data_IF_654230328516
#
_entry.id   IF_654230328516
#
_cell.length_a   1.000
_cell.length_b   1.000
_cell.length_c   1.000
_cell.angle_alpha   90.00
_cell.angle_beta   90.00
_cell.angle_gamma   90.00
#
_symmetry.space_group_name_H-M   'P 1'
#
loop_
_entity.id
_entity.type
_entity.pdbx_description
1 polymer ?
#
# COMPACT_ATOMS: atom_id res chain seq x y z
N UNK A 1 8.76 2.42 12.39
CA UNK A 1 8.86 2.33 10.84
C UNK A 1 10.10 1.01 10.43
N UNK A 2 10.04 0.12 10.03
CA UNK A 2 11.40 -1.11 10.09
C UNK A 2 12.32 -0.44 8.85
N UNK A 3 11.70 -0.30 7.32
CA UNK A 3 11.82 -0.01 6.33
C UNK A 3 11.05 0.67 5.68
N UNK A 4 11.37 1.43 4.39
CA UNK A 4 10.12 2.14 3.82
C UNK A 4 9.02 1.70 3.61
N UNK A 5 9.33 0.07 3.42
CA UNK A 5 8.10 -1.10 2.50
C UNK A 5 7.81 -1.57 4.04
N UNK A 6 7.83 -1.35 4.91
CA UNK A 6 8.00 -2.21 6.24
C UNK A 6 7.19 -1.56 7.01
N UNK A 7 6.29 -1.62 8.06
CA UNK A 7 5.64 -1.23 9.00
C UNK A 7 5.43 -2.06 10.30
N UNK A 8 5.49 -1.94 11.36
CA UNK A 8 5.05 -2.38 12.67
C UNK A 8 4.74 -1.42 13.79
N UNK A 9 3.33 -1.79 14.13
CA UNK A 9 2.97 -1.35 15.39
C UNK A 9 3.33 -2.57 16.68
N UNK A 10 2.67 -2.06 17.34
CA UNK A 10 2.82 -2.76 19.24
C UNK A 10 2.14 -1.81 20.37
N UNK A 11 1.01 -2.44 20.95
CA UNK A 11 0.05 -1.63 21.66
C UNK A 11 -0.07 -2.55 22.77
N UNK A 12 0.63 -2.76 24.39
CA UNK A 12 -0.13 -3.38 25.05
C UNK A 12 -0.49 -2.32 26.02
N UNK A 13 -1.23 -2.90 26.73
CA UNK A 13 -2.64 -1.87 27.74
C UNK A 13 -2.42 -2.53 28.71
N UNK A 14 -2.65 -1.93 30.17
CA UNK A 14 -2.52 -2.35 31.33
C UNK A 14 -2.83 -1.96 32.02
N UNK A 15 -4.28 -2.40 33.37
CA UNK A 15 -5.13 -1.30 33.98
C UNK A 15 -4.24 -1.32 35.71
N UNK A 16 -3.70 -0.86 35.96
CA UNK A 16 -4.01 -0.42 37.48
C UNK A 16 -4.76 -1.43 38.63
N UNK A 17 -6.27 -1.10 38.55
CA UNK A 17 -7.19 -1.21 39.51
C UNK A 17 -7.83 -2.68 39.10
N UNK A 18 -7.58 -3.56 40.25
CA UNK A 18 -8.44 -5.05 40.06
C UNK A 18 -9.74 -4.76 40.20
N UNK A 19 -10.38 -5.78 39.18
CA UNK A 19 -11.89 -5.90 39.27
C UNK A 19 -12.47 -6.21 41.02
N UNK A 20 -13.72 -5.52 41.17
CA UNK A 20 -14.34 -6.25 42.42
C UNK A 20 -16.17 -5.83 41.95
N UNK A 21 -16.76 -7.11 42.99
CA UNK A 21 -18.27 -7.01 42.87
C UNK A 21 -18.57 -5.61 43.29
N UNK A 22 -19.67 -5.11 43.02
CA UNK A 22 -20.68 -3.64 43.54
C UNK A 22 -22.18 -4.89 44.49
N UNK A 23 -22.58 -3.77 45.30
CA UNK A 23 -23.37 -4.43 46.38
C UNK A 23 -24.57 -5.65 45.49
N UNK A 24 -25.00 -4.65 44.57
CA UNK A 24 -26.07 -5.78 43.50
C UNK A 24 -25.16 -6.56 42.80
N UNK A 25 -24.02 -6.94 42.70
CA UNK A 25 -23.48 -8.22 42.48
C UNK A 25 -23.16 -7.73 40.84
N UNK A 26 -22.84 -6.76 40.40
CA UNK A 26 -22.41 -6.20 39.24
C UNK A 26 -20.70 -6.40 39.17
N UNK A 27 -19.75 -6.89 38.21
CA UNK A 27 -18.89 -6.75 38.05
C UNK A 27 -18.15 -5.26 38.11
N UNK A 28 -17.54 -4.43 38.92
CA UNK A 28 -17.27 -2.80 38.46
C UNK A 28 -15.45 -2.97 38.71
N UNK A 29 -15.06 -1.93 38.15
CA UNK A 29 -13.45 -1.70 38.36
C UNK A 29 -13.49 -1.16 40.09
N UNK A 30 -12.45 -2.02 41.03
CA UNK A 30 -12.51 -1.38 42.16
C UNK A 30 -11.66 -0.18 42.49
N UNK A 31 -11.64 -0.21 43.54
CA UNK A 31 -10.55 1.18 44.41
C UNK A 31 -9.51 0.65 44.74
N UNK A 32 -9.20 -0.86 44.81
CA UNK A 32 -7.77 -1.53 45.04
C UNK A 32 -6.82 -1.59 43.88
N UNK A 33 -6.14 -1.25 44.07
CA UNK A 33 -4.86 -1.94 43.06
C UNK A 33 -4.21 -3.16 42.97
N UNK A 34 -4.10 -3.55 41.98
CA UNK A 34 -3.73 -5.23 41.62
C UNK A 34 -2.20 -5.24 42.01
N UNK A 35 -1.30 -4.21 42.35
CA UNK A 35 -0.27 -4.00 43.25
C UNK A 35 -0.68 -4.86 44.70
N UNK A 36 -1.72 -4.20 45.30
CA UNK A 36 -2.29 -4.69 46.61
C UNK A 36 -2.31 -6.06 46.91
N UNK A 37 -2.46 -6.63 45.63
CA UNK A 37 -2.54 -8.58 45.67
C UNK A 37 -0.97 -8.74 44.72
N UNK A 38 -0.66 -7.91 45.11
CA UNK A 38 0.89 -8.24 44.47
C UNK A 38 1.06 -8.71 43.05
N UNK A 39 0.09 -7.93 42.30
CA UNK A 39 0.11 -8.22 41.17
C UNK A 39 0.90 -7.31 40.41
N UNK A 40 1.49 -7.18 39.10
CA UNK A 40 1.73 -6.30 38.28
C UNK A 40 0.84 -5.38 37.56
N UNK A 41 -0.40 -5.62 37.21
CA UNK A 41 -1.22 -5.38 36.64
C UNK A 41 -2.25 -5.83 35.80
N UNK A 42 -3.55 -5.41 35.82
CA UNK A 42 -4.58 -5.85 34.75
C UNK A 42 -4.04 -6.38 33.58
N UNK A 43 -3.37 -7.17 33.09
CA UNK A 43 -3.93 -6.88 31.41
C UNK A 43 -4.95 -6.95 30.76
N UNK A 44 -5.22 -5.92 29.97
CA UNK A 44 -6.47 -5.72 29.30
C UNK A 44 -6.24 -5.94 27.96
N UNK A 45 -5.30 -5.88 26.88
CA UNK A 45 -5.17 -6.32 25.64
C UNK A 45 -3.83 -6.06 25.57
N UNK A 46 -3.53 -6.63 24.00
CA UNK A 46 -2.42 -6.27 23.27
C UNK A 46 -2.87 -6.29 22.06
N UNK A 47 -2.36 -5.67 21.04
CA UNK A 47 -2.83 -5.04 19.70
C UNK A 47 -1.51 -4.79 19.13
N UNK A 48 -1.86 -5.46 18.21
CA UNK A 48 -0.26 -5.20 16.90
C UNK A 48 -0.28 -5.05 15.46
N UNK A 49 -0.21 -4.44 14.58
CA UNK A 49 -0.59 -4.63 12.98
C UNK A 49 1.25 -4.40 12.10
N UNK A 50 1.07 -5.33 11.40
CA UNK A 50 2.23 -5.03 10.04
C UNK A 50 1.45 -5.09 8.96
N UNK A 51 2.36 -3.76 8.12
CA UNK A 51 2.12 -3.80 6.66
C UNK A 51 3.62 -3.64 6.16
N UNK A 52 3.37 -4.44 4.83
CA UNK A 52 4.00 -4.88 3.83
C UNK A 52 3.91 -4.07 2.52
N UNK A 53 4.65 -3.29 1.63
CA UNK A 53 4.30 -2.75 0.24
C UNK A 53 5.15 -3.25 -0.53
N UNK A 54 4.58 -4.14 -1.24
CA UNK A 54 5.05 -4.73 -2.45
C UNK A 54 5.02 -3.57 -3.93
N UNK A 55 5.96 -3.88 -4.28
CA UNK A 55 6.24 -2.78 -5.72
C UNK A 55 6.84 -3.77 -7.19
N UNK A 56 7.12 -3.00 -7.73
CA UNK A 56 7.49 -3.95 -9.24
C UNK A 56 9.08 -4.06 -8.77
N UNK A 57 9.74 -2.58 -8.11
CA UNK A 57 11.29 -3.32 -7.77
C UNK A 57 11.28 -4.21 -6.53
N UNK A 58 10.28 -4.43 -5.68
CA UNK A 58 10.56 -5.34 -4.28
C UNK A 58 10.41 -6.71 -4.89
N UNK A 59 9.33 -6.66 -6.07
CA UNK A 59 9.18 -7.49 -6.23
C UNK A 59 10.02 -8.68 -7.41
N UNK A 60 10.62 -7.75 -8.44
CA UNK A 60 12.42 -7.76 -8.86
C UNK A 60 12.99 -8.37 -7.61
N UNK A 61 13.35 -7.72 -6.68
CA UNK A 61 14.50 -8.57 -5.77
C UNK A 61 14.12 -9.35 -4.98
N UNK A 62 12.92 -10.01 -4.72
CA UNK A 62 12.70 -10.92 -4.04
C UNK A 62 12.21 -12.25 -4.92
N UNK A 63 11.32 -12.21 -6.02
CA UNK A 63 11.32 -13.00 -7.07
C UNK A 63 12.24 -13.59 -8.94
N UNK A 64 13.03 -11.75 -8.91
CA UNK A 64 13.22 -11.79 -10.14
C UNK A 64 14.33 -12.88 -10.08
N UNK A 65 15.22 -13.25 -11.48
CA UNK A 65 16.39 -13.94 -11.45
C UNK A 65 17.42 -12.94 -10.82
N UNK A 66 18.28 -13.76 -9.96
CA UNK A 66 19.43 -13.76 -9.27
C UNK A 66 20.36 -13.05 -10.31
N UNK A 67 20.36 -11.93 -10.99
CA UNK A 67 22.26 -11.83 -11.67
C UNK A 67 22.92 -12.25 -10.79
N UNK A 68 23.40 -13.27 -10.66
CA UNK A 68 24.83 -13.91 -10.31
C UNK A 68 25.64 -13.12 -10.34
N UNK A 69 26.13 -12.33 -9.47
CA UNK A 69 27.19 -11.19 -9.65
C UNK A 69 28.23 -11.41 -9.97
N UNK A 70 29.17 -10.44 -10.64
CA UNK A 70 30.75 -10.29 -11.77
C UNK A 70 30.66 -10.75 -12.70
N UNK A 71 30.03 -9.67 -13.78
CA UNK A 71 30.42 -9.39 -15.04
C UNK A 71 30.93 -7.86 -15.26
N UNK A 72 32.33 -8.06 -15.24
CA UNK A 72 32.99 -7.00 -15.92
C UNK A 72 32.53 -5.77 -16.26
N UNK A 73 32.73 -4.29 -16.01
CA UNK A 73 32.66 -3.18 -16.83
C UNK A 73 33.30 -3.62 -18.40
N UNK A 74 32.45 -4.05 -19.48
CA UNK A 74 32.53 -4.46 -20.59
C UNK A 74 32.62 -2.73 -21.54
N UNK A 75 33.62 -2.18 -21.47
CA UNK A 75 33.96 -1.31 -22.33
C UNK A 75 33.27 -1.50 -23.98
N UNK A 76 32.31 -1.53 -24.41
CA UNK A 76 31.88 -2.00 -25.65
C UNK A 76 31.90 -0.31 -25.96
N UNK A 77 32.84 -0.53 -26.95
CA UNK A 77 32.96 1.22 -27.84
C UNK A 77 32.47 0.97 -28.99
N UNK A 78 31.19 1.58 -29.39
CA UNK A 78 30.49 1.72 -30.58
C UNK A 78 30.97 2.43 -31.41
N UNK A 79 31.05 2.26 -32.41
CA UNK A 79 32.21 2.99 -33.39
C UNK A 79 31.09 3.34 -33.58
N UNK A 80 31.59 4.78 -33.55
CA UNK A 80 30.43 6.30 -34.32
C UNK A 80 31.40 6.15 -35.78
N UNK A 81 30.73 6.35 -36.79
CA UNK A 81 30.55 6.98 -38.24
C UNK A 81 31.26 7.95 -38.14
N UNK A 82 32.59 7.59 -39.01
CA UNK A 82 33.64 9.11 -39.26
C UNK A 82 32.69 9.60 -39.91
N UNK A 83 32.18 10.76 -39.68
CA UNK A 83 32.06 11.88 -40.54
C UNK A 83 32.87 13.05 -40.98
N UNK A 84 33.11 12.84 -42.23
CA UNK A 84 34.85 14.25 -42.48
C UNK A 84 34.20 15.33 -42.06
N UNK A 85 35.41 15.50 -41.11
CA UNK A 85 35.31 17.33 -40.19
C UNK A 85 36.15 18.04 -41.04
N UNK A 86 36.37 18.06 -42.65
CA UNK A 86 36.91 18.69 -42.88
C UNK A 86 35.73 20.11 -43.59
N UNK A 87 34.72 20.51 -43.66
CA UNK A 87 33.44 21.52 -43.85
C UNK A 87 32.88 22.45 -43.32
N UNK A 88 33.64 22.04 -41.89
CA UNK A 88 32.49 22.59 -40.68
C UNK A 88 32.96 24.33 -40.17
N UNK A 89 32.78 25.22 -40.02
CA UNK A 89 33.06 26.21 -39.40
C UNK A 89 33.08 26.01 -37.85
N UNK A 90 34.18 27.10 -37.80
CA UNK A 90 34.72 26.92 -36.07
C UNK A 90 33.21 27.11 -35.23
N UNK A 91 32.15 28.24 -35.27
CA UNK A 91 30.99 28.50 -34.95
C UNK A 91 30.13 27.45 -35.25
N UNK A 92 30.00 26.52 -35.78
CA UNK A 92 29.22 25.28 -35.99
C UNK A 92 29.34 24.27 -35.23
N UNK A 93 31.27 24.21 -34.97
CA UNK A 93 31.63 23.45 -33.70
C UNK A 93 31.71 23.22 -32.97
N UNK A 94 31.58 24.60 -32.14
CA UNK A 94 30.86 25.25 -31.32
C UNK A 94 29.50 25.11 -30.09
N UNK A 95 28.73 25.13 -31.63
CA UNK A 95 27.29 25.06 -31.41
C UNK A 95 27.01 23.26 -31.56
N UNK A 96 27.59 22.38 -31.94
CA UNK A 96 27.18 20.63 -31.78
C UNK A 96 27.97 20.54 -30.44
N UNK A 97 28.99 21.51 -30.10
CA UNK A 97 29.65 20.93 -28.69
C UNK A 97 28.98 21.10 -27.97
N UNK A 98 27.82 22.58 -27.40
CA UNK A 98 27.07 22.82 -26.52
C UNK A 98 25.63 21.77 -26.83
N UNK A 99 25.61 21.32 -27.85
CA UNK A 99 24.33 20.90 -28.53
C UNK A 99 24.42 19.33 -27.17
N UNK A 100 25.70 18.78 -27.50
CA UNK A 100 26.36 17.42 -27.28
C UNK A 100 27.04 17.18 -25.74
N UNK A 101 26.80 18.88 -24.91
CA UNK A 101 27.18 18.69 -23.50
C UNK A 101 25.86 19.00 -22.24
N UNK A 102 24.84 19.12 -23.37
CA UNK A 102 23.41 19.11 -22.76
C UNK A 102 23.17 17.22 -22.53
N UNK A 103 23.05 16.88 -21.03
CA UNK A 103 22.65 15.69 -20.71
C UNK A 103 21.06 15.03 -21.32
N UNK A 104 20.80 14.95 -22.71
CA UNK A 104 19.92 14.15 -23.15
C UNK A 104 19.72 13.12 -22.11
N UNK A 105 18.76 12.95 -21.56
CA UNK A 105 18.45 11.97 -20.64
C UNK A 105 17.58 11.09 -21.64
N UNK A 106 18.06 10.56 -22.56
CA UNK A 106 17.67 9.16 -22.87
C UNK A 106 16.66 8.71 -22.57
N UNK A 107 15.67 8.92 -22.21
CA UNK A 107 14.84 7.81 -22.36
C UNK A 107 14.99 6.62 -23.10
N UNK A 108 15.54 5.55 -21.84
CA UNK A 108 16.29 4.24 -22.99
C UNK A 108 14.79 3.62 -23.26
N UNK A 109 13.81 3.78 -24.37
CA UNK A 109 12.77 3.04 -24.62
C UNK A 109 13.31 1.35 -24.22
N UNK A 110 12.45 1.41 -23.26
CA UNK A 110 12.86 -0.54 -23.00
C UNK A 110 12.52 -1.40 -23.73
N UNK A 111 12.90 -1.81 -24.93
CA UNK A 111 12.32 -2.55 -25.91
C UNK A 111 13.31 -3.83 -25.34
N UNK A 112 11.99 -5.19 -25.10
CA UNK A 112 12.23 -6.08 -24.67
C UNK A 112 13.46 -6.80 -26.11
N UNK A 113 14.04 -7.87 -26.20
CA UNK A 113 15.27 -8.37 -27.17
C UNK A 113 14.35 -8.83 -28.02
N UNK A 114 13.09 -9.22 -27.91
CA UNK A 114 12.29 -9.11 -29.35
C UNK A 114 11.55 -8.00 -30.00
N UNK A 115 12.36 -7.17 -29.41
CA UNK A 115 11.43 -5.94 -30.56
C UNK A 115 10.63 -4.82 -29.99
N UNK A 116 9.53 -5.74 -28.98
CA UNK A 116 8.52 -5.06 -28.57
C UNK A 116 8.75 -4.10 -26.85
N UNK A 117 7.65 -2.65 -27.35
CA UNK A 117 8.15 -1.84 -26.34
C UNK A 117 7.92 -3.04 -24.74
N UNK A 118 8.55 -2.68 -24.03
CA UNK A 118 8.63 -3.19 -22.69
C UNK A 118 7.86 -2.04 -21.80
N UNK A 119 6.21 -2.32 -22.05
CA UNK A 119 5.61 -2.04 -21.24
C UNK A 119 5.83 -2.04 -19.65
N UNK A 120 6.31 -1.07 -19.03
CA UNK A 120 6.40 -0.91 -17.54
C UNK A 120 4.41 -0.72 -17.25
N UNK A 121 4.14 -1.32 -16.43
CA UNK A 121 3.17 -1.39 -15.58
C UNK A 121 3.44 -1.23 -14.10
N UNK A 122 3.74 0.45 -13.76
CA UNK A 122 3.99 0.13 -12.29
C UNK A 122 2.71 -0.15 -11.58
N UNK A 123 2.97 -0.82 -10.75
CA UNK A 123 1.86 -1.36 -9.46
C UNK A 123 2.45 -1.40 -8.03
N UNK A 124 1.47 -1.23 -7.15
CA UNK A 124 1.42 -1.48 -5.70
C UNK A 124 0.86 -2.20 -5.30
N UNK A 125 0.83 -3.17 -4.50
CA UNK A 125 -0.04 -3.71 -3.43
C UNK A 125 0.37 -3.93 -1.77
N UNK A 126 0.00 -3.48 -1.18
CA UNK A 126 0.14 -3.46 0.32
C UNK A 126 -0.77 -4.37 0.62
N UNK A 127 -0.22 -4.82 1.94
CA UNK A 127 -0.91 -6.17 2.88
C UNK A 127 -0.25 -5.12 4.59
N UNK A 128 -1.59 -5.18 5.09
CA UNK A 128 -1.96 -4.94 6.66
C UNK A 128 -2.50 -6.15 6.91
N UNK A 129 -1.91 -6.68 8.16
CA UNK A 129 -1.92 -7.45 9.17
C UNK A 129 -2.46 -7.25 10.18
N UNK A 130 -3.20 -7.24 10.86
CA UNK A 130 -4.07 -6.55 12.35
C UNK A 130 -4.39 -7.72 12.78
N UNK A 131 -4.06 -7.86 14.64
CA UNK A 131 -4.59 -8.71 15.50
C UNK A 131 -5.00 -7.79 16.35
N UNK A 132 -5.72 -8.35 17.91
CA UNK A 132 -5.80 -7.42 18.69
C UNK A 132 -6.87 -8.90 20.10
N UNK A 133 -5.87 -8.95 21.16
CA UNK A 133 -6.63 -10.16 22.36
C UNK A 133 -6.87 -8.54 22.74
N UNK A 134 -8.03 -8.94 23.12
CA UNK A 134 -8.64 -8.19 24.55
C UNK A 134 -9.86 -8.84 25.51
N UNK A 135 -10.09 -7.99 26.20
CA UNK A 135 -10.59 -8.77 27.33
C UNK A 135 -12.19 -8.98 26.89
N UNK A 136 -12.48 -9.92 27.29
CA UNK A 136 -14.09 -10.13 26.55
C UNK A 136 -15.22 -9.88 27.88
N UNK A 137 -15.73 -8.89 27.63
CA UNK A 137 -16.32 -8.27 29.02
C UNK A 137 -17.98 -8.88 29.09
N UNK A 138 -17.80 -9.67 28.59
CA UNK A 138 -19.41 -10.51 28.69
C UNK A 138 -19.47 -11.03 30.03
N UNK A 139 -20.27 -10.69 31.01
CA UNK A 139 -20.63 -11.23 31.86
C UNK A 139 -20.80 -12.78 32.40
N UNK A 140 -21.05 -13.49 31.38
CA UNK A 140 -21.18 -14.49 31.29
C UNK A 140 -19.52 -15.59 31.54
N UNK A 141 -18.94 -14.57 31.02
CA UNK A 141 -17.29 -15.31 30.66
C UNK A 141 -16.36 -14.82 32.35
N UNK A 142 -16.99 -13.78 33.13
CA UNK A 142 -15.96 -13.77 33.93
C UNK A 142 -16.07 -14.67 34.77
N UNK A 143 -14.81 -14.96 35.32
CA UNK A 143 -14.32 -16.09 36.59
C UNK A 143 -14.08 -15.42 37.12
N UNK A 144 -14.76 -15.97 38.40
CA UNK A 144 -14.95 -15.46 39.73
C UNK A 144 -14.26 -15.73 40.22
N UNK A 145 -13.16 -17.43 40.42
CA UNK A 145 -12.00 -17.42 41.07
C UNK A 145 -10.72 -16.62 40.58
N UNK A 146 -10.68 -16.17 39.41
CA UNK A 146 -9.42 -15.22 39.08
C UNK A 146 -10.05 -13.91 39.10
N UNK A 147 -10.96 -13.43 38.97
CA UNK A 147 -11.47 -12.23 38.99
C UNK A 147 -10.96 -11.62 38.14
N UNK A 148 -11.11 -12.30 36.57
CA UNK A 148 -10.95 -11.93 35.09
C UNK A 148 -11.57 -12.55 34.13
N UNK A 149 -11.81 -11.37 33.47
CA UNK A 149 -12.34 -12.04 32.21
C UNK A 149 -11.56 -12.73 31.02
N UNK A 150 -12.14 -13.68 30.10
CA UNK A 150 -11.46 -14.55 29.50
C UNK A 150 -11.01 -13.16 28.39
N UNK A 151 -10.03 -14.09 27.52
CA UNK A 151 -9.35 -12.99 26.18
C UNK A 151 -9.94 -13.46 24.76
N UNK A 152 -10.51 -12.54 24.05
CA UNK A 152 -10.43 -12.74 22.75
C UNK A 152 -9.58 -12.25 21.80
N UNK A 153 -9.41 -13.15 20.65
CA UNK A 153 -8.77 -13.04 19.91
C UNK A 153 -9.84 -12.82 19.10
N UNK A 154 -8.76 -10.90 18.37
CA UNK A 154 -9.50 -10.93 16.53
C UNK A 154 -8.15 -11.02 15.83
N UNK A 155 -8.26 -10.74 14.38
CA UNK A 155 -7.44 -10.67 13.74
C UNK A 155 -7.64 -10.60 11.99
N UNK A 156 -7.39 -9.44 10.73
CA UNK A 156 -8.29 -9.20 9.89
C UNK A 156 -6.74 -8.97 9.10
N UNK A 157 -6.93 -9.55 7.93
CA UNK A 157 -5.72 -8.85 6.58
C UNK A 157 -6.58 -8.22 6.13
N UNK A 158 -5.95 -6.91 5.09
CA UNK A 158 -6.41 -5.69 4.52
C UNK A 158 -5.44 -6.05 3.24
N UNK A 159 -6.03 -5.77 2.00
CA UNK A 159 -5.39 -5.17 0.93
C UNK A 159 -5.75 -4.76 0.35
N UNK A 160 -4.68 -3.45 0.01
CA UNK A 160 -5.03 -2.42 -1.30
C UNK A 160 -3.94 -2.69 -1.73
N UNK A 161 -4.15 -2.36 -3.60
CA UNK A 161 -3.38 -1.68 -4.39
C UNK A 161 -3.52 -1.29 -5.54
N UNK A 162 -2.79 -0.51 -6.20
CA UNK A 162 -3.31 0.40 -7.35
C UNK A 162 -1.64 -0.22 -8.43
N UNK A 163 -2.96 -0.34 -9.52
CA UNK A 163 -1.89 -0.52 -11.11
C UNK A 163 -2.48 0.63 -11.94
N UNK A 164 -1.29 0.92 -12.85
CA UNK A 164 -1.64 1.72 -13.60
C UNK A 164 -1.26 1.02 -15.14
N UNK A 165 -2.27 1.12 -15.78
CA UNK A 165 -2.31 0.68 -16.94
C UNK A 165 -1.74 1.23 -18.46
N UNK A 166 -0.52 1.59 -18.59
CA UNK A 166 -0.42 2.75 -19.27
C UNK A 166 -0.15 3.75 -18.85
N UNK A 167 -0.51 5.01 -19.72
CA UNK A 167 -0.17 6.07 -19.04
C UNK A 167 -1.74 6.99 -18.54
N UNK A 168 -2.71 5.99 -18.95
CA UNK A 168 -4.14 6.63 -19.00
C UNK A 168 -5.01 6.04 -18.10
N UNK A 169 -4.80 4.73 -17.67
CA UNK A 169 -5.80 3.74 -16.88
C UNK A 169 -5.14 3.80 -15.64
N UNK A 170 -5.69 3.71 -14.15
CA UNK A 170 -5.58 3.57 -13.07
C UNK A 170 -6.30 2.81 -12.16
N UNK A 171 -5.97 1.91 -11.72
CA UNK A 171 -6.98 0.85 -11.04
C UNK A 171 -6.55 1.05 -9.86
N UNK A 172 -7.27 1.25 -8.76
CA UNK A 172 -7.49 0.78 -7.52
C UNK A 172 -8.28 -0.28 -7.09
N UNK A 173 -7.84 -0.85 -5.68
CA UNK A 173 -8.47 -1.90 -5.42
C UNK A 173 -8.22 -2.10 -3.68
N UNK A 174 -9.07 -2.02 -3.20
CA UNK A 174 -9.26 -2.75 -1.57
C UNK A 174 -9.89 -3.78 -1.08
N UNK A 175 -9.60 -4.42 -0.41
CA UNK A 175 -10.48 -5.78 0.17
C UNK A 175 -9.86 -6.33 1.51
N UNK A 176 -10.35 -6.96 2.15
CA UNK A 176 -9.82 -7.10 3.64
C UNK A 176 -11.04 -8.35 4.26
N UNK A 177 -10.05 -9.40 4.73
CA UNK A 177 -10.41 -10.61 5.24
C UNK A 177 -10.51 -10.01 6.99
N UNK A 178 -12.00 -10.89 7.46
CA UNK A 178 -11.99 -10.84 9.16
C UNK A 178 -12.05 -12.34 9.69
N UNK A 179 -10.67 -13.09 10.13
CA UNK A 179 -10.57 -13.92 10.18
C UNK A 179 -11.18 -14.68 11.24
N UNK A 180 -12.02 -13.74 12.30
CA UNK A 180 -12.94 -14.01 13.32
C UNK A 180 -13.92 -14.25 13.10
N UNK A 181 -14.71 -13.52 12.41
CA UNK A 181 -15.84 -13.08 11.71
C UNK A 181 -16.15 -14.21 10.29
N UNK A 182 -15.12 -14.70 9.89
CA UNK A 182 -14.95 -15.68 8.91
C UNK A 182 -15.87 -14.93 7.21
N UNK A 183 -15.77 -14.02 7.18
CA UNK A 183 -16.27 -13.30 6.85
C UNK A 183 -15.44 -12.10 5.75
N UNK A 184 -15.70 -11.86 4.65
CA UNK A 184 -14.97 -10.60 3.89
C UNK A 184 -15.43 -9.17 3.86
N UNK A 185 -14.22 -8.11 4.36
CA UNK A 185 -14.60 -6.68 4.20
C UNK A 185 -15.01 -6.56 3.08
N UNK A 186 -16.04 -5.29 3.24
CA UNK A 186 -16.31 -4.57 1.76
C UNK A 186 -15.02 -4.19 0.91
N UNK A 187 -15.34 -5.04 -0.41
CA UNK A 187 -14.34 -4.59 -1.82
C UNK A 187 -14.45 -3.79 -2.52
N UNK A 188 -13.57 -3.00 -2.51
CA UNK A 188 -13.66 -1.94 -3.83
C UNK A 188 -13.16 -1.98 -4.67
N UNK A 189 -13.51 -1.86 -5.85
CA UNK A 189 -12.12 -1.36 -6.96
C UNK A 189 -12.89 0.00 -7.71
N UNK A 190 -11.81 0.38 -7.47
CA UNK A 190 -12.12 2.00 -8.44
C UNK A 190 -11.17 1.84 -9.90
N UNK A 191 -11.35 2.38 -11.00
CA UNK A 191 -11.20 2.03 -12.38
C UNK A 191 -11.36 3.59 -13.08
N UNK A 192 -10.53 4.39 -13.27
CA UNK A 192 -10.38 5.68 -14.18
C UNK A 192 -9.17 5.83 -15.03
N UNK A 193 -10.11 6.36 -16.49
CA UNK A 193 -9.52 6.74 -17.34
C UNK A 193 -9.44 8.03 -17.61
N UNK A 194 -8.24 8.56 -17.79
CA UNK A 194 -8.22 9.88 -18.31
C UNK A 194 -8.44 9.51 -20.19
N UNK A 195 -9.13 10.35 -20.54
CA UNK A 195 -9.74 10.48 -22.09
C UNK A 195 -9.40 11.81 -22.91
N UNK A 196 -8.22 12.57 -22.50
CA UNK A 196 -7.93 13.83 -22.89
C UNK A 196 -8.61 15.27 -22.32
N UNK A 197 -9.81 15.15 -22.73
CA UNK A 197 -10.94 15.89 -22.45
C UNK A 197 -12.19 15.76 -21.30
N UNK A 198 -11.70 14.43 -21.27
CA UNK A 198 -12.98 13.90 -20.36
C UNK A 198 -12.22 12.76 -19.53
N UNK A 199 -12.65 12.60 -17.98
CA UNK A 199 -12.51 11.52 -17.19
C UNK A 199 -13.39 10.91 -17.01
N UNK A 200 -13.45 9.09 -17.16
CA UNK A 200 -14.34 8.10 -17.04
C UNK A 200 -13.99 7.77 -15.61
N UNK A 201 -14.52 7.79 -14.38
CA UNK A 201 -14.45 6.55 -13.51
C UNK A 201 -15.74 5.37 -13.36
N UNK A 202 -15.39 4.70 -12.92
CA UNK A 202 -16.15 3.61 -12.06
C UNK A 202 -15.96 2.80 -10.78
N UNK A 203 -17.02 2.90 -10.57
CA UNK A 203 -16.76 2.35 -9.05
C UNK A 203 -17.57 1.22 -8.52
N UNK A 204 -16.94 -0.07 -7.97
CA UNK A 204 -17.58 -1.05 -8.07
C UNK A 204 -17.10 -1.58 -6.55
N UNK A 205 -18.87 -1.98 -5.64
CA UNK A 205 -18.34 -2.10 -4.51
C UNK A 205 -18.97 -3.48 -4.34
N UNK A 206 -18.11 -4.45 -3.55
CA UNK A 206 -19.14 -5.91 -3.04
C UNK A 206 -18.63 -6.15 -1.84
N UNK A 207 -19.47 -6.65 -1.39
CA UNK A 207 -19.64 -7.04 0.20
C UNK A 207 -21.09 -7.47 0.84
N UNK A 208 -21.24 -7.27 1.87
CA UNK A 208 -22.98 -7.06 2.08
C UNK A 208 -24.20 -6.44 1.09
N UNK A 209 -23.88 -5.72 -0.01
CA UNK A 209 -24.29 -4.86 -0.95
C UNK A 209 -23.51 -5.09 -2.22
N UNK A 210 -24.00 -5.29 -3.02
CA UNK A 210 -22.97 -5.06 -4.59
C UNK A 210 -23.36 -3.26 -5.14
N UNK A 211 -22.84 -2.46 -5.12
CA UNK A 211 -23.11 -1.73 -6.51
C UNK A 211 -22.13 -1.14 -7.07
N UNK A 212 -22.31 -0.13 -7.82
CA UNK A 212 -21.63 0.18 -8.78
C UNK A 212 -21.82 1.29 -9.78
N UNK A 213 -21.20 2.66 -9.49
CA UNK A 213 -20.87 3.84 -9.98
C UNK A 213 -20.18 4.02 -11.02
N UNK A 214 -20.58 4.68 -12.37
CA UNK A 214 -19.92 5.39 -13.62
C UNK A 214 -20.30 6.68 -13.76
N UNK A 215 -19.16 7.63 -13.98
CA UNK A 215 -19.11 8.75 -14.38
C UNK A 215 -17.72 9.40 -15.40
N UNK A 216 -18.51 10.09 -16.02
CA UNK A 216 -17.74 10.77 -17.23
C UNK A 216 -17.82 12.32 -16.57
N UNK A 217 -16.94 13.19 -17.15
CA UNK A 217 -16.71 14.44 -16.57
C UNK A 217 -16.10 14.90 -17.55
N UNK A 218 -16.08 16.36 -17.87
CA UNK A 218 -15.50 16.99 -18.94
C UNK A 218 -14.45 17.86 -18.12
N UNK A 219 -13.32 17.43 -18.82
CA UNK A 219 -12.24 18.88 -18.33
C UNK A 219 -11.69 19.62 -18.72
N UNK A 220 -12.59 19.82 -19.90
CA UNK A 220 -12.69 21.26 -21.07
C UNK A 220 -13.34 22.34 -19.85
N UNK A 221 -13.15 23.40 -19.99
CA UNK A 221 -14.21 25.14 -19.30
C UNK A 221 -14.93 24.97 -20.59
N UNK A 222 -14.47 24.88 -21.74
CA UNK A 222 -14.90 25.45 -23.06
C UNK A 222 -16.13 24.20 -23.14
N UNK A 223 -15.96 23.01 -22.56
CA UNK A 223 -16.79 21.93 -22.58
C UNK A 223 -18.04 21.73 -21.80
N UNK A 224 -17.63 22.37 -20.65
CA UNK A 224 -18.78 22.59 -19.41
C UNK A 224 -19.18 23.65 -19.27
N UNK A 225 -18.94 24.55 -20.27
CA UNK A 225 -19.89 25.61 -20.25
C UNK A 225 -21.03 25.28 -21.25
N UNK A 226 -20.44 24.65 -22.57
CA UNK A 226 -21.94 24.17 -23.60
C UNK A 226 -22.64 23.12 -22.96
N UNK A 227 -22.24 22.63 -21.59
CA UNK A 227 -22.76 21.67 -21.63
C UNK A 227 -23.85 21.67 -20.18
N UNK A 228 -23.82 23.19 -19.76
CA UNK A 228 -24.67 23.55 -18.88
C UNK A 228 -25.79 24.17 -19.54
N UNK A 229 -27.02 23.20 -19.41
CA UNK A 229 -28.16 24.25 -19.96
C UNK A 229 -29.19 23.89 -18.43
#
# INVERSE_FOLDING_TARGET
KLTKSYTFNMNASFATYAYQYDERGNIIVGDRTEWSYGRFGRFQGYSGSFSYTFNNDTWKKWFGPKEDGEGKKGKEGGKEGEYDDEYMSDEEREELKKKQSQPRKKEKANTSDDGYLAFKMPWSLSLSYSYSIREDKDKDKFNRKTMRYPYALTHSLNASGNVKLGSRWNVNYSSGYDFTQKKMAMTTVNISRDLHCFTMSCGLVFGPFTSYNFSIRALSSMLTDALKW
#
